data_IF_505632405283
#
_entry.id   IF_505632405283
#
_cell.length_a   1.000
_cell.length_b   1.000
_cell.length_c   1.000
_cell.angle_alpha   90.00
_cell.angle_beta   90.00
_cell.angle_gamma   90.00
#
_symmetry.space_group_name_H-M   'P 1'
#
loop_
_entity.id
_entity.type
_entity.pdbx_description
1 polymer ?
#
# COMPACT_ATOMS: atom_id res chain seq x y z
N UNK A 1 17.01 -22.26 17.83
CA UNK A 1 16.18 -21.92 16.72
C UNK A 1 15.42 -21.24 16.66
N UNK A 2 16.11 -19.80 15.82
CA UNK A 2 15.55 -18.37 16.17
C UNK A 2 14.16 -17.87 14.91
N UNK A 3 13.43 -17.86 16.33
CA UNK A 3 12.23 -17.70 15.67
C UNK A 3 11.70 -16.38 15.31
N UNK A 4 12.74 -15.54 15.59
CA UNK A 4 12.90 -13.96 14.94
C UNK A 4 13.37 -13.26 13.73
N UNK A 5 13.66 -13.96 12.83
CA UNK A 5 13.93 -13.51 11.60
C UNK A 5 13.16 -13.70 10.69
N UNK A 6 11.81 -15.00 10.91
CA UNK A 6 10.85 -15.06 9.72
C UNK A 6 9.77 -14.20 9.58
N UNK A 7 9.40 -13.24 10.75
CA UNK A 7 8.63 -12.01 10.47
C UNK A 7 8.94 -10.79 9.61
N UNK A 8 10.57 -10.75 9.81
CA UNK A 8 10.79 -9.62 9.19
C UNK A 8 11.20 -9.82 7.98
N UNK A 9 11.37 -10.93 7.18
CA UNK A 9 11.04 -11.94 5.65
C UNK A 9 9.92 -12.01 5.19
N UNK A 10 9.03 -12.26 6.13
CA UNK A 10 7.65 -12.07 5.51
C UNK A 10 6.77 -10.72 5.00
N UNK A 11 7.60 -9.27 6.05
CA UNK A 11 7.07 -7.84 5.70
C UNK A 11 7.83 -7.44 4.15
N UNK A 12 9.29 -8.02 4.24
CA UNK A 12 10.00 -7.88 3.01
C UNK A 12 9.32 -8.89 1.70
N UNK A 13 9.04 -9.58 2.20
CA UNK A 13 8.23 -10.21 0.68
C UNK A 13 7.26 -9.79 0.78
N UNK A 14 6.23 -9.39 1.50
CA UNK A 14 4.78 -8.84 1.32
C UNK A 14 4.55 -7.73 1.05
N UNK A 15 5.97 -6.77 0.99
CA UNK A 15 6.22 -5.64 0.38
C UNK A 15 6.57 -5.66 -0.92
N UNK A 16 7.39 -6.48 -1.24
CA UNK A 16 7.66 -6.88 -2.89
C UNK A 16 7.08 -7.39 -3.94
N UNK A 17 6.09 -8.19 -3.17
CA UNK A 17 4.76 -8.44 -4.23
C UNK A 17 3.32 -7.42 -4.05
N UNK A 18 3.62 -6.74 -3.10
CA UNK A 18 2.53 -5.49 -2.95
C UNK A 18 3.05 -4.58 -4.18
N UNK A 19 4.41 -4.33 -4.62
CA UNK A 19 4.45 -3.09 -5.24
C UNK A 19 4.50 -3.96 -6.77
N UNK A 20 5.08 -5.83 -6.93
CA UNK A 20 4.86 -5.96 -8.03
C UNK A 20 3.41 -5.91 -9.11
N UNK A 21 2.21 -6.03 -7.76
CA UNK A 21 0.66 -5.97 -7.96
C UNK A 21 0.42 -4.64 -8.51
N UNK A 22 0.73 -3.49 -7.62
CA UNK A 22 0.75 -2.26 -8.05
C UNK A 22 1.14 -1.88 -9.47
N UNK A 23 2.16 -2.37 -9.57
CA UNK A 23 2.94 -1.86 -11.12
C UNK A 23 2.04 -2.98 -12.09
N UNK A 24 1.54 -4.20 -12.11
CA UNK A 24 0.63 -4.81 -12.98
C UNK A 24 -0.71 -4.30 -13.17
N UNK A 25 -1.00 -3.10 -12.39
CA UNK A 25 -2.28 -2.22 -12.33
C UNK A 25 -2.16 -0.92 -13.15
N UNK A 26 -0.96 -0.78 -13.22
CA UNK A 26 -0.06 0.29 -14.07
C UNK A 26 0.18 1.73 -13.28
N UNK A 27 0.63 1.46 -12.05
CA UNK A 27 1.46 2.09 -11.40
C UNK A 27 3.01 2.32 -11.70
N UNK A 28 3.07 3.46 -11.34
CA UNK A 28 5.03 3.68 -11.70
C UNK A 28 5.52 2.95 -10.69
N UNK A 29 6.81 2.35 -10.76
CA UNK A 29 7.76 1.53 -10.72
C UNK A 29 7.94 2.07 -8.99
N UNK A 30 8.22 3.45 -9.23
CA UNK A 30 8.61 4.39 -7.89
C UNK A 30 7.17 4.78 -6.51
N UNK A 31 6.20 4.97 -7.11
CA UNK A 31 5.04 5.16 -6.53
C UNK A 31 4.52 3.43 -5.72
N UNK A 32 4.61 2.56 -6.54
CA UNK A 32 4.10 1.32 -6.38
C UNK A 32 4.98 0.88 -5.03
N UNK A 33 6.53 1.26 -5.35
CA UNK A 33 7.26 0.93 -4.34
C UNK A 33 7.04 1.52 -3.00
N UNK A 34 6.56 2.90 -3.17
CA UNK A 34 6.43 4.16 -1.67
C UNK A 34 4.80 3.48 -1.16
N UNK A 35 4.19 2.97 -1.87
CA UNK A 35 2.45 2.60 -1.42
C UNK A 35 2.72 1.26 -1.30
N UNK A 36 3.79 0.43 -1.16
CA UNK A 36 3.71 -1.08 -0.90
C UNK A 36 4.33 -1.28 0.44
N UNK A 37 5.10 0.05 0.66
CA UNK A 37 6.01 0.12 1.82
C UNK A 37 4.55 0.92 2.93
N UNK A 38 3.47 1.20 2.76
CA UNK A 38 2.99 1.87 3.28
C UNK A 38 1.61 1.00 3.96
N UNK A 39 1.83 0.62 5.35
CA UNK A 39 0.50 -0.77 5.46
C UNK A 39 -0.82 0.36 5.50
N UNK A 40 -0.35 1.62 6.14
CA UNK A 40 -1.85 2.32 5.75
C UNK A 40 -2.77 1.90 4.78
N UNK A 41 -2.33 1.70 3.54
CA UNK A 41 -2.90 1.86 2.28
C UNK A 41 -3.94 0.79 2.51
N UNK A 42 -4.93 0.60 1.97
CA UNK A 42 -5.49 -0.46 2.00
C UNK A 42 -5.75 -1.09 -0.03
N UNK A 43 -4.81 -1.99 -0.24
CA UNK A 43 -4.24 -2.46 -1.24
C UNK A 43 -5.52 -2.82 -2.07
N UNK A 44 -6.31 -3.79 -1.73
CA UNK A 44 -7.35 -4.45 -2.48
C UNK A 44 -8.71 -2.94 -2.35
N UNK A 45 -8.92 -1.81 -1.70
CA UNK A 45 -9.72 -0.88 -2.20
C UNK A 45 -8.62 0.10 -3.33
N UNK A 46 -7.29 0.07 -3.44
CA UNK A 46 -6.74 0.75 -4.17
C UNK A 46 -7.24 -0.03 -6.03
N UNK A 47 -6.73 -1.23 -5.77
CA UNK A 47 -6.82 -1.88 -7.07
C UNK A 47 -8.66 -1.83 -7.74
N UNK A 48 -9.50 -1.85 -6.43
CA UNK A 48 -10.76 -1.84 -6.55
C UNK A 48 -10.81 0.01 -7.28
N UNK A 49 -10.04 0.66 -7.06
CA UNK A 49 -10.42 1.87 -7.39
C UNK A 49 -10.08 1.71 -9.18
N UNK A 50 -8.81 1.28 -9.38
CA UNK A 50 -8.20 1.19 -10.74
C UNK A 50 -8.59 0.18 -11.66
N UNK A 51 -9.71 -0.63 -11.26
CA UNK A 51 -10.52 -1.62 -12.01
C UNK A 51 -11.47 -1.05 -12.67
N UNK A 52 -12.30 0.07 -11.39
CA UNK A 52 -13.53 0.62 -11.62
C UNK A 52 -13.14 1.75 -12.50
N UNK A 53 -12.07 1.80 -12.93
CA UNK A 53 -11.13 3.42 -14.37
C UNK A 53 -10.82 4.23 -13.64
N UNK A 54 -10.64 4.01 -12.09
CA UNK A 54 -10.04 5.54 -11.51
C UNK A 54 -8.62 5.61 -11.75
N UNK A 55 -8.29 7.01 -12.00
CA UNK A 55 -6.35 6.57 -12.64
C UNK A 55 -5.74 6.65 -11.20
N UNK A 56 -4.56 5.87 -10.90
CA UNK A 56 -4.02 5.60 -10.08
C UNK A 56 -3.43 6.55 -9.11
N UNK A 57 -3.56 7.53 -10.11
CA UNK A 57 -2.65 8.81 -8.82
C UNK A 57 -4.31 9.60 -8.45
N UNK A 58 -5.36 9.59 -8.60
CA UNK A 58 -6.35 9.79 -7.87
C UNK A 58 -6.67 9.04 -7.26
N UNK A 59 -6.50 7.63 -7.30
CA UNK A 59 -6.49 6.83 -6.54
C UNK A 59 -5.93 6.37 -5.38
N UNK A 60 -4.51 6.69 -5.17
CA UNK A 60 -3.70 7.00 -4.26
C UNK A 60 -3.89 8.47 -3.23
N UNK A 61 -4.81 9.34 -4.35
CA UNK A 61 -5.31 10.51 -3.39
C UNK A 61 -6.81 10.59 -2.49
N UNK A 62 -7.61 9.19 -2.99
CA UNK A 62 -8.40 9.09 -1.90
C UNK A 62 -8.24 8.50 -1.16
N UNK A 63 -7.64 7.40 -0.96
CA UNK A 63 -6.65 6.33 -0.26
C UNK A 63 -6.08 6.82 0.56
N UNK A 64 -5.25 8.42 0.41
CA UNK A 64 -4.14 8.68 0.99
C UNK A 64 -5.09 9.31 2.79
N UNK A 65 -4.77 8.39 3.39
CA UNK A 65 -5.03 9.48 4.31
C UNK A 65 -4.98 10.97 4.40
N UNK A 66 -6.15 11.20 4.80
CA UNK A 66 -6.34 12.65 4.86
C UNK A 66 -5.10 12.80 6.13
N UNK A 67 -3.94 13.05 6.45
CA UNK A 67 -3.41 13.49 7.10
C UNK A 67 -4.57 14.33 7.85
N UNK A 68 -5.37 13.37 9.54
CA UNK A 68 -5.90 14.16 10.25
C UNK A 68 -4.93 14.64 11.43
N UNK A 69 -4.47 16.46 11.23
CA UNK A 69 -3.90 16.98 12.66
C UNK A 69 -4.73 16.93 13.24
N UNK A 70 -5.67 16.35 13.37
CA UNK A 70 -6.52 16.33 15.10
C UNK A 70 -7.63 14.61 15.39
N UNK A 71 -6.96 13.71 14.68
CA UNK A 71 -7.63 12.60 15.27
C UNK A 71 -6.51 11.82 16.94
N UNK A 72 -7.72 12.26 18.02
CA UNK A 72 -7.39 11.88 18.90
C UNK A 72 -7.32 10.06 18.70
N UNK A 73 -6.58 8.97 19.04
CA UNK A 73 -6.20 7.58 18.91
C UNK A 73 -6.54 7.05 19.94
N UNK A 74 -7.56 6.97 20.82
CA UNK A 74 -7.50 6.43 21.92
C UNK A 74 -8.95 5.36 21.61
N UNK A 75 -9.04 4.33 21.70
CA UNK A 75 -10.10 3.29 22.11
C UNK A 75 -8.92 2.04 21.60
#
# INVERSE_FOLDING_TARGET
MSIGSRRAEDGAEWVRWRGRRLVSAGFQVDEAQRLARSDRIDLHRLLELVDRGCPPDLAARILAPLDDPTGDQKR
#
